data_IF_902553492659
#
_entry.id   IF_902553492659
#
_cell.length_a   1.000
_cell.length_b   1.000
_cell.length_c   1.000
_cell.angle_alpha   90.00
_cell.angle_beta   90.00
_cell.angle_gamma   90.00
#
_symmetry.space_group_name_H-M   'P 1'
#
loop_
_entity.id
_entity.type
_entity.pdbx_description
1 polymer ?
#
# COMPACT_ATOMS: atom_id res chain seq x y z
N UNK A 1 22.95 -13.14 18.43
CA UNK A 1 21.92 -14.56 17.80
C UNK A 1 21.82 -14.34 16.61
N UNK A 2 22.04 -15.26 15.49
CA UNK A 2 21.91 -14.85 13.66
C UNK A 2 20.10 -15.10 13.74
N UNK A 3 19.67 -14.94 13.20
CA UNK A 3 18.10 -15.20 12.48
C UNK A 3 17.90 -14.30 10.99
N UNK A 4 16.58 -15.06 11.06
CA UNK A 4 15.60 -14.58 9.92
C UNK A 4 14.26 -13.75 10.08
N UNK A 5 14.01 -12.42 9.69
CA UNK A 5 12.75 -12.14 9.81
C UNK A 5 11.99 -13.07 8.92
N UNK A 6 10.99 -13.25 9.73
CA UNK A 6 9.70 -14.55 9.32
C UNK A 6 8.49 -13.38 8.95
N UNK A 7 7.96 -12.40 9.79
CA UNK A 7 6.97 -11.60 9.98
C UNK A 7 7.55 -10.23 10.72
N UNK A 8 6.39 -9.19 9.78
CA UNK A 8 6.66 -7.90 10.88
C UNK A 8 5.56 -7.34 10.66
N UNK A 9 4.82 -6.94 11.44
CA UNK A 9 3.03 -5.97 11.17
C UNK A 9 3.96 -4.79 12.06
N UNK A 10 3.46 -3.84 10.70
CA UNK A 10 3.59 -2.25 11.19
C UNK A 10 2.57 -1.80 12.11
N UNK A 11 1.26 -2.26 12.02
CA UNK A 11 0.34 -2.19 12.55
C UNK A 11 0.21 -2.36 14.09
N UNK A 12 0.95 -2.96 14.78
CA UNK A 12 1.28 -3.54 16.18
C UNK A 12 2.68 -3.17 16.74
N UNK A 13 3.87 -2.89 15.80
CA UNK A 13 5.02 -2.59 15.74
C UNK A 13 5.87 -3.77 16.33
N UNK A 14 4.92 -5.08 16.11
CA UNK A 14 5.83 -6.33 16.29
C UNK A 14 6.26 -7.23 15.26
N UNK A 15 7.38 -8.15 15.55
CA UNK A 15 7.59 -9.05 14.50
C UNK A 15 8.28 -10.43 14.92
N UNK A 16 8.37 -11.26 14.21
CA UNK A 16 8.90 -12.62 14.85
C UNK A 16 10.14 -12.87 13.63
N UNK A 17 11.36 -13.11 14.41
CA UNK A 17 12.49 -14.00 14.53
C UNK A 17 12.88 -15.01 14.58
N UNK A 18 12.87 -15.28 13.42
CA UNK A 18 13.58 -17.56 13.42
C UNK A 18 15.04 -17.12 13.32
N UNK A 19 15.35 -17.42 14.67
CA UNK A 19 16.75 -18.01 15.08
C UNK A 19 16.96 -19.45 14.55
N UNK A 20 18.64 -19.55 14.05
CA UNK A 20 19.67 -20.21 13.49
C UNK A 20 18.92 -21.66 14.04
N UNK A 21 18.85 -21.87 15.48
CA UNK A 21 18.54 -22.84 16.02
C UNK A 21 17.10 -23.45 15.45
N UNK A 22 16.30 -22.30 15.04
CA UNK A 22 14.92 -22.79 14.65
C UNK A 22 13.65 -22.44 15.78
N UNK A 23 14.24 -21.92 16.92
CA UNK A 23 13.45 -20.87 17.75
C UNK A 23 13.25 -19.85 17.60
N UNK A 24 12.20 -18.93 17.84
CA UNK A 24 11.03 -18.06 17.35
C UNK A 24 11.14 -17.01 18.59
N UNK A 25 11.34 -16.29 18.01
CA UNK A 25 11.64 -14.96 19.15
C UNK A 25 10.78 -13.86 18.50
N UNK A 26 10.08 -13.26 19.59
CA UNK A 26 8.78 -12.20 18.97
C UNK A 26 9.88 -10.67 19.39
N UNK A 27 9.63 -10.08 18.46
CA UNK A 27 10.53 -8.90 19.09
C UNK A 27 9.28 -7.58 18.73
N UNK A 28 9.64 -6.30 19.45
CA UNK A 28 8.82 -4.93 19.44
C UNK A 28 9.67 -3.84 18.33
N UNK A 29 9.05 -3.36 17.75
CA UNK A 29 9.96 -2.31 16.46
C UNK A 29 10.76 -1.32 17.38
N UNK A 30 10.32 -1.18 18.70
CA UNK A 30 11.67 -0.31 19.47
C UNK A 30 13.09 -1.64 19.48
N UNK A 31 13.11 -2.33 19.23
CA UNK A 31 14.60 -3.36 18.90
C UNK A 31 15.37 -2.87 17.78
N UNK A 32 14.36 -2.29 16.94
CA UNK A 32 14.88 -2.71 15.35
C UNK A 32 16.14 -0.90 15.33
N UNK A 33 17.27 -1.55 15.00
CA UNK A 33 18.58 -0.12 14.78
C UNK A 33 18.10 0.48 13.37
N UNK A 34 17.74 0.03 12.52
CA UNK A 34 18.13 0.34 11.49
C UNK A 34 17.17 1.05 10.74
N UNK A 35 17.46 2.21 10.14
CA UNK A 35 16.27 3.23 8.90
C UNK A 35 15.38 2.52 8.20
N UNK A 36 15.78 1.44 7.40
CA UNK A 36 14.77 0.69 6.95
C UNK A 36 14.22 -0.25 7.37
N UNK A 37 12.42 -0.29 6.86
CA UNK A 37 11.40 -1.04 8.20
C UNK A 37 11.60 -2.82 7.72
N UNK A 38 11.94 -3.39 8.77
CA UNK A 38 11.99 -4.75 8.69
C UNK A 38 11.27 -5.41 8.00
N UNK A 39 11.76 -6.15 6.77
CA UNK A 39 11.11 -6.92 5.88
C UNK A 39 11.54 -8.34 6.00
N UNK A 40 10.54 -9.04 5.91
CA UNK A 40 10.46 -10.89 5.69
C UNK A 40 11.28 -11.07 4.72
N UNK A 41 12.51 -11.47 5.44
CA UNK A 41 13.37 -12.69 4.84
C UNK A 41 14.67 -11.89 4.82
N UNK A 42 14.83 -11.21 5.29
CA UNK A 42 16.16 -10.64 6.01
C UNK A 42 16.49 -11.24 6.71
N UNK A 43 18.14 -11.15 6.45
CA UNK A 43 19.05 -12.08 8.07
C UNK A 43 19.49 -10.26 9.28
N UNK A 44 19.16 -10.96 9.87
CA UNK A 44 19.59 -9.97 11.18
C UNK A 44 20.33 -10.42 12.36
N UNK A 45 21.40 -10.18 12.93
CA UNK A 45 21.77 -10.27 13.99
C UNK A 45 21.15 -9.61 15.44
N UNK A 46 20.53 -10.59 16.08
CA UNK A 46 20.23 -9.92 17.32
C UNK A 46 20.44 -10.62 18.82
N UNK A 47 20.14 -9.57 19.58
CA UNK A 47 20.67 -9.34 21.27
C UNK A 47 19.15 -9.83 21.84
N UNK A 48 19.03 -10.97 22.67
CA UNK A 48 18.07 -11.68 23.97
C UNK A 48 18.42 -11.17 24.98
N UNK A 49 17.33 -10.74 26.16
CA UNK A 49 17.71 -10.10 27.63
C UNK A 49 17.40 -11.59 28.03
N UNK A 50 17.72 -12.04 29.52
CA UNK A 50 17.37 -12.66 30.76
C UNK A 50 16.18 -13.60 30.46
N UNK A 51 15.05 -12.53 29.83
CA UNK A 51 13.89 -12.95 29.97
C UNK A 51 13.49 -13.79 28.50
N UNK A 52 14.65 -13.71 27.60
CA UNK A 52 14.50 -14.17 26.30
C UNK A 52 13.72 -13.68 25.29
N UNK A 53 12.94 -11.77 25.70
CA UNK A 53 13.32 -10.77 25.03
C UNK A 53 14.05 -10.29 24.13
N UNK A 54 13.79 -10.29 22.79
CA UNK A 54 14.97 -9.23 21.64
C UNK A 54 14.61 -7.84 21.91
N UNK A 55 16.01 -7.55 22.47
CA UNK A 55 16.09 -6.54 22.56
C UNK A 55 17.04 -5.43 21.76
N UNK A 56 17.74 -5.65 21.32
CA UNK A 56 18.99 -5.01 20.06
C UNK A 56 18.53 -6.17 18.34
N UNK A 57 18.10 -5.11 17.38
CA UNK A 57 17.90 -5.82 16.23
C UNK A 57 19.22 -4.99 15.06
N UNK A 58 20.08 -5.56 14.38
CA UNK A 58 21.00 -4.99 13.22
C UNK A 58 21.18 -6.01 11.95
N UNK A 59 20.61 -5.21 10.32
CA UNK A 59 21.07 -6.32 10.08
C UNK A 59 22.41 -6.65 9.88
N UNK A 60 22.00 -8.39 8.77
CA UNK A 60 23.26 -8.64 8.77
C UNK A 60 24.22 -8.08 7.53
N UNK A 61 25.45 -7.27 7.59
CA UNK A 61 26.20 -6.63 6.53
C UNK A 61 26.09 -7.67 5.18
N UNK A 62 25.95 -8.73 4.99
CA UNK A 62 25.63 -9.48 3.88
C UNK A 62 24.60 -9.21 3.43
N UNK A 63 23.84 -8.41 3.69
CA UNK A 63 22.28 -7.91 2.52
C UNK A 63 22.98 -6.56 2.53
N UNK A 64 23.29 -5.99 2.84
CA UNK A 64 23.85 -4.29 2.35
C UNK A 64 25.21 -4.52 1.49
N UNK A 65 24.93 -4.82 0.29
CA UNK A 65 25.95 -4.71 -0.71
C UNK A 65 25.63 -2.86 -1.01
N UNK A 66 26.39 -2.23 -1.16
CA UNK A 66 26.22 -0.68 -1.87
C UNK A 66 26.14 -0.61 -3.17
N UNK A 67 24.71 -0.63 -3.84
CA UNK A 67 25.10 0.06 -5.45
C UNK A 67 25.78 1.35 -5.88
N UNK A 68 27.41 1.23 -5.51
CA UNK A 68 28.10 2.01 -6.45
C UNK A 68 28.02 1.55 -7.26
N UNK A 69 27.42 2.05 -8.57
CA UNK A 69 27.24 2.09 -9.92
C UNK A 69 28.41 2.91 -9.82
N UNK A 70 29.62 3.03 -10.87
CA UNK A 70 30.41 4.03 -11.72
C UNK A 70 29.32 4.71 -12.56
N UNK A 71 29.32 5.48 -13.95
CA UNK A 71 28.83 6.09 -14.25
C UNK A 71 29.28 5.29 -15.64
N UNK A 72 28.73 5.13 -17.35
CA UNK A 72 29.50 4.62 -18.11
C UNK A 72 30.19 5.60 -18.88
N UNK A 73 31.38 5.79 -18.43
CA UNK A 73 32.21 6.36 -19.72
C UNK A 73 32.96 5.69 -20.40
N UNK A 74 32.26 5.69 -21.42
CA UNK A 74 32.75 4.87 -23.13
C UNK A 74 34.64 5.75 -23.48
N UNK A 75 35.13 4.27 -23.23
CA UNK A 75 36.56 4.60 -23.94
C UNK A 75 36.72 3.09 -24.47
N UNK A 76 37.45 3.34 -25.96
CA UNK A 76 37.75 2.55 -26.66
C UNK A 76 39.03 1.50 -26.56
N UNK A 77 38.93 0.55 -27.12
CA UNK A 77 40.03 -0.26 -27.51
C UNK A 77 41.36 -1.34 -27.12
N UNK A 78 40.66 -2.52 -26.99
CA UNK A 78 41.72 -3.39 -27.81
C UNK A 78 42.76 -3.97 -26.92
N UNK A 79 43.39 -5.70 -26.84
CA UNK A 79 44.19 -6.03 -27.78
C UNK A 79 44.73 -7.40 -26.13
N UNK A 80 44.27 -8.24 -26.57
CA UNK A 80 45.11 -9.67 -26.96
C UNK A 80 46.12 -10.52 -26.13
N UNK A 81 45.24 -11.66 -25.82
CA UNK A 81 46.25 -13.02 -25.96
C UNK A 81 46.09 -13.48 -24.05
N UNK A 82 46.45 -14.97 -23.12
CA UNK A 82 46.20 -16.11 -24.01
C UNK A 82 46.25 -17.09 -23.51
N UNK A 83 45.87 -18.61 -23.04
CA UNK A 83 46.59 -19.61 -22.09
C UNK A 83 45.15 -20.28 -21.73
N UNK A 84 45.14 -21.15 -21.71
CA UNK A 84 45.16 -22.65 -21.95
C UNK A 84 45.24 -23.17 -20.11
N UNK A 85 44.40 -24.14 -19.94
CA UNK A 85 44.81 -25.36 -19.80
C UNK A 85 43.58 -26.34 -19.10
N UNK A 86 43.32 -27.22 -19.60
CA UNK A 86 42.81 -28.31 -19.63
C UNK A 86 42.37 -29.42 -18.11
N UNK A 87 41.65 -29.58 -17.14
CA UNK A 87 41.81 -30.82 -16.63
C UNK A 87 40.49 -32.00 -16.42
N UNK A 88 39.88 -32.63 -16.62
CA UNK A 88 39.27 -33.90 -16.36
C UNK A 88 38.86 -33.84 -15.12
N UNK A 89 37.64 -34.60 -14.34
CA UNK A 89 37.11 -36.08 -14.26
C UNK A 89 36.45 -36.29 -13.13
N UNK A 90 35.01 -36.93 -13.25
CA UNK A 90 34.45 -38.12 -13.34
C UNK A 90 33.36 -37.89 -11.78
N UNK A 91 32.20 -37.77 -11.91
CA UNK A 91 31.42 -39.03 -11.77
C UNK A 91 30.72 -39.23 -10.70
N UNK A 92 29.34 -39.20 -10.15
CA UNK A 92 28.77 -40.17 -9.56
C UNK A 92 27.12 -39.84 -9.76
N UNK A 93 26.13 -39.99 -10.18
CA UNK A 93 25.28 -40.83 -9.81
C UNK A 93 24.66 -41.01 -8.16
N UNK A 94 23.55 -40.57 -7.83
CA UNK A 94 22.37 -41.20 -7.65
C UNK A 94 21.06 -40.50 -7.08
N UNK A 95 20.15 -40.78 -7.12
CA UNK A 95 18.90 -40.89 -6.94
C UNK A 95 17.89 -41.22 -5.75
N UNK A 96 16.86 -40.38 -5.06
CA UNK A 96 16.20 -40.80 -4.19
C UNK A 96 14.85 -40.32 -4.33
N UNK A 97 13.98 -39.77 -4.74
CA UNK A 97 12.55 -40.06 -4.45
C UNK A 97 12.27 -39.55 -3.33
N UNK A 98 11.31 -38.87 -2.91
CA UNK A 98 9.46 -39.04 -2.30
C UNK A 98 8.44 -37.65 -2.58
N UNK A 99 7.92 -38.33 -3.15
CA UNK A 99 6.09 -37.79 -3.13
C UNK A 99 5.95 -36.56 -3.46
N UNK A 100 5.25 -36.33 -4.54
CA UNK A 100 4.35 -35.60 -5.25
C UNK A 100 2.95 -35.32 -4.70
N UNK A 101 3.29 -34.21 -3.85
CA UNK A 101 1.28 -33.85 -3.15
C UNK A 101 0.72 -32.72 -3.73
N UNK A 102 -0.07 -33.62 -4.46
CA UNK A 102 -0.98 -33.17 -4.93
C UNK A 102 -1.84 -32.45 -5.05
N UNK A 103 -2.10 -31.01 -5.56
CA UNK A 103 -3.65 -30.22 -5.54
C UNK A 103 -4.68 -30.57 -4.32
N UNK A 104 -4.28 -29.52 -3.55
CA UNK A 104 -6.04 -28.71 -2.62
C UNK A 104 -5.98 -27.60 -2.52
N UNK A 105 -5.79 -26.87 -3.45
CA UNK A 105 -5.80 -25.61 -3.40
C UNK A 105 -6.81 -24.50 -4.14
N UNK A 106 -7.93 -24.31 -4.57
CA UNK A 106 -8.17 -23.50 -6.11
C UNK A 106 -9.84 -23.69 -5.99
N UNK A 107 -10.77 -23.52 -4.85
CA UNK A 107 -12.30 -23.22 -5.08
C UNK A 107 -12.79 -22.44 -3.92
N UNK A 108 -12.27 -21.81 -3.52
CA UNK A 108 -12.59 -20.62 -3.15
C UNK A 108 -12.46 -19.05 -3.49
N UNK A 109 -11.88 -19.04 -4.37
CA UNK A 109 -11.06 -17.75 -5.42
C UNK A 109 -11.82 -17.29 -6.47
N UNK A 110 -12.35 -18.26 -6.75
CA UNK A 110 -13.43 -17.90 -8.24
C UNK A 110 -14.80 -17.06 -8.12
N UNK A 111 -15.53 -17.47 -6.75
CA UNK A 111 -17.26 -16.85 -6.53
C UNK A 111 -16.44 -15.29 -6.84
N UNK A 112 -15.93 -14.83 -5.51
CA UNK A 112 -15.43 -13.63 -4.99
C UNK A 112 -14.56 -12.61 -6.08
N UNK A 113 -13.82 -13.23 -6.98
CA UNK A 113 -13.24 -12.62 -8.49
C UNK A 113 -14.43 -12.41 -9.57
N UNK A 114 -15.64 -13.60 -9.62
CA UNK A 114 -16.50 -13.84 -10.51
C UNK A 114 -17.60 -12.21 -10.00
N UNK A 115 -17.35 -12.07 -8.61
CA UNK A 115 -18.58 -11.25 -8.35
C UNK A 115 -18.14 -9.50 -8.61
N UNK A 116 -16.50 -9.86 -8.50
CA UNK A 116 -15.73 -8.44 -8.13
C UNK A 116 -15.51 -8.45 -9.48
N UNK A 117 -15.70 -9.08 -11.11
CA UNK A 117 -15.10 -8.50 -12.27
C UNK A 117 -16.63 -8.02 -12.91
N UNK A 118 -18.02 -8.97 -12.51
CA UNK A 118 -19.30 -8.16 -12.72
C UNK A 118 -19.51 -6.71 -11.84
N UNK A 119 -18.98 -6.58 -11.06
CA UNK A 119 -18.96 -4.80 -10.13
C UNK A 119 -18.19 -3.95 -10.87
N UNK A 120 -16.83 -4.26 -11.72
CA UNK A 120 -15.95 -3.68 -12.64
C UNK A 120 -16.73 -3.15 -14.12
N UNK A 121 -17.52 -4.29 -14.40
CA UNK A 121 -17.97 -4.23 -15.80
C UNK A 121 -19.42 -3.15 -15.51
N UNK A 122 -20.06 -3.66 -14.32
CA UNK A 122 -20.90 -2.44 -14.36
C UNK A 122 -21.12 -1.04 -13.84
N UNK A 123 -19.78 -0.79 -12.92
CA UNK A 123 -19.06 0.17 -13.35
C UNK A 123 -18.61 0.97 -14.15
N UNK A 124 -17.98 0.29 -15.62
CA UNK A 124 -17.86 0.83 -16.86
C UNK A 124 -19.00 2.25 -17.24
N UNK A 125 -19.73 1.36 -16.91
CA UNK A 125 -21.40 1.84 -17.24
C UNK A 125 -22.40 3.02 -16.79
N UNK A 126 -21.46 3.38 -15.13
CA UNK A 126 -21.44 4.63 -14.59
C UNK A 126 -21.70 5.95 -14.86
N UNK A 127 -22.73 6.91 -15.22
CA UNK A 127 -22.52 8.14 -15.05
C UNK A 127 -22.21 8.93 -13.53
N UNK A 128 -22.08 10.31 -14.43
CA UNK A 128 -21.44 11.46 -13.42
C UNK A 128 -22.71 11.06 -11.80
N UNK A 129 -23.93 11.01 -12.19
CA UNK A 129 -24.56 10.96 -11.19
C UNK A 129 -24.72 9.46 -10.18
N UNK A 130 -24.59 8.45 -10.66
CA UNK A 130 -24.47 7.25 -10.15
C UNK A 130 -23.23 7.10 -9.05
N UNK A 131 -21.88 7.76 -10.21
CA UNK A 131 -20.91 7.90 -8.57
C UNK A 131 -20.84 8.30 -7.56
N UNK A 132 -21.85 9.35 -7.93
CA UNK A 132 -22.31 10.44 -6.65
C UNK A 132 -23.57 9.54 -5.70
N UNK A 133 -24.13 9.08 -6.03
CA UNK A 133 -24.79 8.28 -5.63
C UNK A 133 -24.55 7.31 -4.68
N UNK A 134 -23.39 6.34 -5.34
CA UNK A 134 -22.25 5.53 -4.75
C UNK A 134 -21.63 5.86 -3.84
N UNK A 135 -21.31 7.12 -3.95
CA UNK A 135 -20.49 7.69 -2.70
C UNK A 135 -21.41 7.93 -1.28
N UNK A 136 -22.69 8.56 -2.17
CA UNK A 136 -23.78 8.78 -1.02
C UNK A 136 -24.74 7.69 -0.29
N UNK A 137 -24.37 6.85 -0.89
CA UNK A 137 -25.02 5.09 -0.03
C UNK A 137 -23.53 4.54 0.67
N UNK A 138 -22.73 4.85 0.41
CA UNK A 138 -21.64 4.34 1.21
C UNK A 138 -20.66 4.94 1.93
N UNK A 139 -21.59 6.46 2.32
CA UNK A 139 -20.41 7.65 2.80
C UNK A 139 -20.33 7.27 4.64
N UNK A 140 -21.42 6.40 5.09
CA UNK A 140 -21.32 6.17 6.55
C UNK A 140 -20.01 4.59 6.82
N UNK A 141 -20.15 3.87 5.59
CA UNK A 141 -18.63 2.39 5.59
C UNK A 141 -17.57 4.18 5.01
N UNK A 142 -16.07 3.56 6.27
CA UNK A 142 -15.59 4.55 6.04
C UNK A 142 -14.13 3.09 5.63
N UNK A 143 -14.84 2.02 5.56
CA UNK A 143 -13.89 0.78 5.00
C UNK A 143 -14.28 0.82 3.71
N UNK A 144 -12.99 1.00 2.60
CA UNK A 144 -13.33 0.77 1.32
C UNK A 144 -12.37 1.95 0.47
N UNK A 145 -11.92 1.16 -0.86
CA UNK A 145 -11.16 1.76 -1.62
C UNK A 145 -12.50 3.21 -2.42
N UNK A 146 -11.82 4.32 -2.89
CA UNK A 146 -12.28 5.04 -3.66
C UNK A 146 -11.53 5.72 -5.50
N UNK A 147 -12.02 4.78 -6.56
CA UNK A 147 -11.33 5.08 -7.62
C UNK A 147 -11.23 6.73 -8.27
N UNK A 148 -10.16 7.10 -8.86
CA UNK A 148 -9.92 8.85 -9.51
C UNK A 148 -11.05 8.87 -9.97
N UNK A 149 -11.72 7.83 -11.01
CA UNK A 149 -13.38 8.55 -11.67
C UNK A 149 -14.40 9.09 -10.54
N UNK A 150 -14.51 8.22 -9.55
CA UNK A 150 -15.42 8.29 -8.12
C UNK A 150 -15.51 9.20 -7.74
N UNK A 151 -13.80 9.83 -7.33
CA UNK A 151 -13.42 10.87 -6.63
C UNK A 151 -13.47 12.21 -7.29
N UNK A 152 -13.21 12.10 -8.69
CA UNK A 152 -13.20 13.54 -9.37
C UNK A 152 -14.89 13.72 -9.66
N UNK A 153 -15.38 13.38 -9.84
CA UNK A 153 -17.11 13.16 -10.16
C UNK A 153 -17.79 13.82 -9.15
N UNK A 154 -17.70 13.08 -7.90
CA UNK A 154 -17.65 13.89 -6.75
C UNK A 154 -17.41 15.36 -6.42
N UNK A 155 -16.57 15.21 -6.57
CA UNK A 155 -15.65 16.78 -6.10
C UNK A 155 -15.86 17.65 -7.32
N UNK A 156 -16.30 17.48 -8.50
CA UNK A 156 -16.96 18.08 -9.74
C UNK A 156 -18.28 17.95 -9.30
N UNK A 157 -19.41 17.68 -8.92
CA UNK A 157 -20.41 17.55 -8.54
C UNK A 157 -20.71 18.45 -7.15
N UNK A 158 -19.87 18.33 -6.26
CA UNK A 158 -19.94 19.00 -5.42
C UNK A 158 -19.21 20.65 -5.60
N UNK A 159 -18.23 21.27 -6.43
CA UNK A 159 -18.14 22.26 -6.80
C UNK A 159 -19.44 23.05 -7.31
N UNK A 160 -19.73 21.89 -8.72
CA UNK A 160 -20.96 22.86 -9.16
C UNK A 160 -22.26 22.94 -8.28
N UNK A 161 -22.74 22.04 -6.96
CA UNK A 161 -23.64 22.74 -6.13
C UNK A 161 -22.95 23.65 -4.94
N UNK A 162 -22.03 23.98 -4.72
CA UNK A 162 -21.02 24.92 -3.89
C UNK A 162 -21.41 26.20 -5.15
N UNK A 163 -21.02 25.97 -6.02
CA UNK A 163 -21.37 27.36 -7.23
C UNK A 163 -22.71 27.66 -7.50
N UNK A 164 -24.00 26.77 -7.31
CA UNK A 164 -25.25 26.92 -7.27
C UNK A 164 -25.48 27.76 -6.14
N UNK A 165 -25.22 27.02 -4.95
CA UNK A 165 -25.74 27.34 -3.55
C UNK A 165 -25.30 28.94 -3.34
N UNK A 166 -23.95 29.45 -3.93
CA UNK A 166 -23.07 31.12 -4.12
C UNK A 166 -24.32 31.71 -4.60
N UNK A 167 -24.60 31.21 -6.42
CA UNK A 167 -25.49 32.44 -6.43
C UNK A 167 -27.13 32.20 -6.14
N UNK A 168 -27.50 31.48 -6.11
CA UNK A 168 -28.79 31.48 -5.40
C UNK A 168 -28.72 31.99 -4.26
N UNK A 169 -27.91 32.08 -3.49
CA UNK A 169 -27.96 32.28 -1.84
C UNK A 169 -27.42 33.70 -2.12
N UNK A 170 -26.83 34.54 -2.65
CA UNK A 170 -26.73 35.93 -3.15
C UNK A 170 -27.66 36.32 -3.83
N UNK A 171 -28.68 35.84 -4.38
CA UNK A 171 -30.14 36.60 -5.04
C UNK A 171 -31.38 36.51 -4.00
N UNK A 172 -30.91 35.57 -3.11
CA UNK A 172 -32.02 35.47 -1.88
C UNK A 172 -32.08 36.00 -0.97
N UNK A 173 -30.65 37.08 -0.80
CA UNK A 173 -29.89 37.46 0.72
C UNK A 173 -29.82 36.26 1.93
N UNK A 174 -29.98 35.27 1.60
CA UNK A 174 -29.89 34.04 2.40
C UNK A 174 -28.72 33.14 2.38
N UNK A 175 -27.73 33.39 1.86
CA UNK A 175 -26.48 32.41 1.13
C UNK A 175 -25.39 32.16 1.91
N UNK A 176 -25.40 32.95 2.90
CA UNK A 176 -24.40 32.16 3.89
C UNK A 176 -25.11 31.51 4.61
N UNK A 177 -26.05 31.55 5.15
CA UNK A 177 -26.95 30.18 5.83
C UNK A 177 -27.22 28.65 5.08
N UNK A 178 -27.75 29.26 3.73
CA UNK A 178 -27.97 28.01 3.09
C UNK A 178 -26.67 27.22 2.19
N UNK A 179 -25.44 28.38 2.46
CA UNK A 179 -24.65 27.80 2.10
C UNK A 179 -23.49 26.77 2.89
N UNK A 180 -23.97 26.97 4.40
CA UNK A 180 -23.51 26.53 5.53
C UNK A 180 -24.26 25.07 5.90
N UNK A 181 -25.38 25.26 5.88
CA UNK A 181 -26.26 23.81 5.74
C UNK A 181 -26.51 22.86 4.67
N UNK A 182 -25.96 23.26 3.71
CA UNK A 182 -25.68 22.54 1.99
C UNK A 182 -24.61 21.94 2.61
N UNK A 183 -23.02 22.53 2.76
CA UNK A 183 -22.29 21.94 3.07
C UNK A 183 -22.05 21.37 4.46
N UNK A 184 -22.81 21.31 5.36
CA UNK A 184 -22.49 20.56 6.29
C UNK A 184 -23.03 18.88 6.02
N UNK A 185 -24.53 19.02 5.12
CA UNK A 185 -24.71 18.15 4.80
C UNK A 185 -23.86 16.57 3.97
N UNK A 186 -23.49 18.02 3.16
CA UNK A 186 -22.22 16.64 2.11
C UNK A 186 -20.70 16.93 2.69
N UNK A 187 -20.57 17.43 4.01
CA UNK A 187 -19.11 17.44 4.20
C UNK A 187 -19.04 15.72 4.46
N UNK A 188 -20.35 14.84 5.48
CA UNK A 188 -19.50 14.00 5.86
C UNK A 188 -19.24 12.98 4.25
N UNK A 189 -20.80 12.89 3.66
CA UNK A 189 -19.62 12.29 2.32
C UNK A 189 -17.84 12.69 1.71
N UNK A 190 -18.35 13.89 1.58
CA UNK A 190 -16.79 14.51 1.11
C UNK A 190 -15.47 13.75 2.26
N UNK A 191 -15.81 13.96 3.07
CA UNK A 191 -14.65 13.34 4.41
C UNK A 191 -15.06 11.57 3.91
N UNK A 192 -15.84 10.95 3.93
CA UNK A 192 -15.63 9.61 3.32
C UNK A 192 -15.02 9.48 2.07
N UNK A 193 -15.70 9.92 1.34
CA UNK A 193 -14.82 9.78 -0.06
C UNK A 193 -12.97 10.34 -0.04
N UNK A 194 -13.21 11.28 0.38
CA UNK A 194 -11.51 11.64 0.42
C UNK A 194 -11.18 10.33 1.29
N UNK A 195 -11.00 9.88 2.09
CA UNK A 195 -10.60 9.10 3.16
C UNK A 195 -10.73 7.47 2.58
N UNK A 196 -11.73 6.81 1.51
CA UNK A 196 -11.40 6.03 0.71
C UNK A 196 -10.50 6.84 -0.48
N UNK A 197 -10.54 7.38 -0.78
CA UNK A 197 -8.83 7.27 -1.78
C UNK A 197 -8.06 7.55 -1.12
N UNK A 198 -7.55 7.47 0.19
CA UNK A 198 -6.38 7.87 1.11
C UNK A 198 -6.22 6.99 1.29
N UNK A 199 -7.22 5.46 1.32
CA UNK A 199 -7.08 3.85 1.29
C UNK A 199 -6.49 3.25 0.40
N UNK A 200 -7.34 4.10 -0.81
CA UNK A 200 -6.72 3.14 -1.91
C UNK A 200 -5.09 3.59 -2.44
N UNK A 201 -4.70 4.31 -1.65
CA UNK A 201 -3.07 4.57 -1.94
C UNK A 201 -2.32 4.20 -0.71
N UNK A 202 -3.21 3.11 0.09
CA UNK A 202 -2.16 2.44 1.62
C UNK A 202 -2.03 3.49 2.92
N UNK A 203 -2.78 4.29 2.72
CA UNK A 203 -2.87 5.65 3.53
C UNK A 203 -3.94 5.50 4.75
N UNK A 204 -3.61 5.94 5.58
CA UNK A 204 -4.72 6.34 6.75
C UNK A 204 -5.75 7.31 6.52
N UNK A 205 -6.90 7.01 6.39
CA UNK A 205 -8.08 8.17 5.99
C UNK A 205 -7.94 9.25 7.42
N UNK A 206 -7.41 9.12 8.25
CA UNK A 206 -6.90 10.21 9.30
C UNK A 206 -6.45 11.70 8.95
N UNK A 207 -5.60 11.44 7.89
CA UNK A 207 -5.35 12.63 7.24
C UNK A 207 -5.76 13.77 6.48
N UNK A 208 -6.99 13.05 6.11
CA UNK A 208 -8.10 13.80 5.79
C UNK A 208 -8.66 15.14 6.94
N UNK A 209 -8.60 14.74 8.28
CA UNK A 209 -8.50 15.57 9.10
C UNK A 209 -7.97 16.57 8.95
N UNK A 210 -6.87 16.79 8.44
CA UNK A 210 -5.45 17.88 8.24
C UNK A 210 -6.88 19.21 7.40
N UNK A 211 -7.31 18.55 6.52
CA UNK A 211 -8.32 19.17 5.52
C UNK A 211 -8.78 20.61 6.43
N UNK A 212 -9.45 20.03 7.32
CA UNK A 212 -10.22 21.04 8.66
C UNK A 212 -9.42 21.76 9.21
N UNK A 213 -8.08 21.40 9.58
CA UNK A 213 -7.37 22.53 10.30
C UNK A 213 -6.59 23.51 9.71
N UNK A 214 -6.48 22.88 8.30
CA UNK A 214 -5.55 23.66 7.03
C UNK A 214 -5.87 24.27 5.83
N UNK A 215 -5.65 25.12 5.19
CA UNK A 215 -5.90 25.43 3.77
C UNK A 215 -4.87 24.43 2.68
N UNK A 216 -3.62 24.56 3.22
CA UNK A 216 -2.67 23.88 3.33
C UNK A 216 -2.81 22.00 2.90
N UNK A 217 -3.55 22.09 4.39
CA UNK A 217 -4.17 20.63 4.37
C UNK A 217 -5.09 20.11 2.71
N UNK A 218 -6.06 20.68 2.60
CA UNK A 218 -6.41 20.96 1.40
C UNK A 218 -6.12 20.49 0.09
N UNK A 219 -4.84 21.85 -0.11
CA UNK A 219 -4.30 21.36 -1.42
C UNK A 219 -3.13 20.07 -1.59
N UNK A 220 -3.01 19.60 -0.77
CA UNK A 220 -1.69 18.49 -0.55
C UNK A 220 -2.54 16.96 -0.31
N UNK A 221 -3.87 17.10 0.46
CA UNK A 221 -4.86 16.01 0.44
C UNK A 221 -5.25 15.75 -0.71
N UNK A 222 -5.94 16.76 -1.44
CA UNK A 222 -6.94 17.06 -2.53
C UNK A 222 -6.14 16.83 -3.91
N UNK A 223 -4.69 17.41 -4.03
CA UNK A 223 -4.49 17.77 -5.37
C UNK A 223 -3.10 17.09 -5.39
N UNK A 224 -1.98 16.53 -4.11
CA UNK A 224 -0.93 15.97 -4.50
C UNK A 224 -1.27 14.59 -4.18
N UNK A 225 -1.93 13.72 -3.52
CA UNK A 225 -2.38 12.67 -3.18
C UNK A 225 -3.47 11.92 -3.82
N UNK A 226 -4.50 12.73 -4.76
CA UNK A 226 -5.79 12.52 -5.58
C UNK A 226 -5.21 12.30 -6.92
N UNK A 227 -4.06 12.90 -7.26
CA UNK A 227 -3.30 12.48 -8.55
C UNK A 227 -2.74 11.07 -8.64
N UNK A 228 -2.11 10.58 -7.72
CA UNK A 228 -1.50 9.29 -7.37
C UNK A 228 -2.09 8.28 -8.27
N UNK A 229 -1.32 7.16 -8.81
CA UNK A 229 -2.13 6.14 -8.90
C UNK A 229 -2.45 5.67 -7.86
N UNK A 230 -3.80 4.35 -7.86
CA UNK A 230 -3.78 3.64 -6.20
C UNK A 230 -3.23 2.46 -6.81
N UNK A 231 -3.14 1.57 -5.61
CA UNK A 231 -2.62 0.52 -5.55
C UNK A 231 -3.24 -0.89 -6.55
N UNK A 232 -2.35 -1.31 -7.05
CA UNK A 232 -2.76 -1.97 -8.47
C UNK A 232 -3.31 -3.58 -7.88
N UNK A 233 -2.27 -3.72 -6.54
CA UNK A 233 -2.57 -4.59 -5.91
C UNK A 233 -3.21 -4.53 -4.78
N UNK A 234 -4.12 -5.82 -4.24
CA UNK A 234 -4.85 -6.20 -3.10
C UNK A 234 -3.91 -5.67 -1.74
N UNK A 235 -4.72 -4.41 -1.15
CA UNK A 235 -3.87 -3.58 -0.11
C UNK A 235 -4.34 -3.90 1.16
N UNK A 236 -4.37 -3.67 2.24
CA UNK A 236 -5.04 -3.88 3.43
C UNK A 236 -6.48 -3.15 3.87
N UNK A 237 -6.75 -2.45 2.56
CA UNK A 237 -8.41 -1.48 2.62
C UNK A 237 -9.43 -2.02 1.31
N UNK A 238 -8.54 -3.64 0.50
CA UNK A 238 -9.43 -4.29 -0.28
C UNK A 238 -8.83 -4.40 -1.59
N UNK A 239 -9.61 -5.31 -2.31
CA UNK A 239 -9.05 -5.53 -3.47
C UNK A 239 -8.87 -4.27 -4.63
N UNK A 240 -8.00 -4.53 -5.76
CA UNK A 240 -7.98 -3.93 -6.69
C UNK A 240 -8.79 -2.69 -6.95
N UNK A 241 -9.21 -1.41 -7.02
CA UNK A 241 -10.02 -0.78 -7.91
C UNK A 241 -10.06 -0.76 -9.31
N UNK A 242 -9.99 -1.33 -10.25
CA UNK A 242 -9.49 -1.49 -11.44
C UNK A 242 -9.54 0.52 -12.31
#
# INVERSE_FOLDING_TARGET
MKGKILDYSIQTSTGIIRAENQQRYSFSGSAWKEQQAPMRGMHVDFEIDAQDQVIDIFIDASDLEPAIQPSPTAVISDTVSKETHADNLSTSSDPLSSASLSHTHSQYSSSTDDQHQNLLANESKYSMMDWVMKCLRNYINFTGRARRKEYWFFQLWYAILSFVMLVLGDAFHWGDNLFLIATLLVALPAIAVSAHRLHDINRSGWLVLLNLVTIVGVLIVTFFFMIKEGDQTTNSYGPASK
#
